data_IF_627444408636
#
_entry.id   IF_627444408636
#
_cell.length_a   1.000
_cell.length_b   1.000
_cell.length_c   1.000
_cell.angle_alpha   90.00
_cell.angle_beta   90.00
_cell.angle_gamma   90.00
#
_symmetry.space_group_name_H-M   'P 1'
#
loop_
_entity.id
_entity.type
_entity.pdbx_description
1 polymer ?
#
# COMPACT_ATOMS: atom_id res chain seq x y z
N UNK A 1 -3.31 -19.07 56.17
CA UNK A 1 -2.55 -19.75 55.16
C UNK A 1 -2.06 -18.64 54.89
N UNK A 2 -0.45 -19.12 55.20
CA UNK A 2 0.34 -18.09 55.30
C UNK A 2 0.49 -18.48 53.91
N UNK A 3 0.75 -16.37 53.23
CA UNK A 3 0.95 -16.11 52.29
C UNK A 3 2.46 -16.61 51.61
N UNK A 4 2.10 -16.81 50.41
CA UNK A 4 3.49 -17.13 49.74
C UNK A 4 4.39 -15.91 49.28
N UNK A 5 5.82 -15.44 49.65
CA UNK A 5 6.28 -14.76 49.54
C UNK A 5 7.22 -14.86 48.25
N UNK A 6 7.21 -14.19 47.31
CA UNK A 6 8.17 -14.39 46.21
C UNK A 6 9.70 -14.63 46.59
N UNK A 7 10.83 -14.91 45.77
CA UNK A 7 11.87 -15.91 46.21
C UNK A 7 12.47 -16.02 45.25
N UNK A 8 13.84 -14.97 45.16
CA UNK A 8 15.01 -14.65 44.07
C UNK A 8 16.45 -15.37 44.77
N UNK A 9 16.86 -15.68 43.74
CA UNK A 9 18.48 -15.97 43.82
C UNK A 9 19.57 -15.13 44.12
N UNK A 10 20.27 -14.79 44.26
CA UNK A 10 21.03 -13.22 44.79
C UNK A 10 22.28 -14.57 44.91
N UNK A 11 23.55 -14.38 44.39
CA UNK A 11 24.94 -14.71 44.55
C UNK A 11 24.89 -16.20 44.88
N UNK A 12 23.86 -17.18 44.73
CA UNK A 12 23.48 -18.93 44.72
C UNK A 12 22.81 -18.93 45.68
N UNK A 13 22.19 -17.98 46.63
CA UNK A 13 21.61 -17.73 47.80
C UNK A 13 20.34 -17.45 47.58
N UNK A 14 18.93 -18.20 48.03
CA UNK A 14 17.54 -18.27 47.84
C UNK A 14 17.63 -17.09 48.82
N UNK A 15 16.51 -15.73 48.78
CA UNK A 15 16.30 -15.14 49.88
C UNK A 15 14.90 -14.58 49.35
N UNK A 16 13.92 -14.07 50.08
CA UNK A 16 12.42 -13.42 50.05
C UNK A 16 13.00 -11.99 49.92
N UNK A 17 12.68 -11.36 48.90
CA UNK A 17 12.44 -9.97 48.63
C UNK A 17 11.48 -9.50 49.47
N UNK A 18 11.85 -8.49 50.61
CA UNK A 18 10.95 -7.53 51.14
C UNK A 18 10.27 -6.59 50.50
N UNK A 19 9.24 -6.03 50.42
CA UNK A 19 8.22 -5.36 50.02
C UNK A 19 8.41 -3.83 49.89
N UNK A 20 8.58 -3.77 48.13
CA UNK A 20 9.08 -2.49 47.48
C UNK A 20 10.76 -2.65 47.02
N UNK A 21 11.17 -4.18 47.24
CA UNK A 21 12.46 -4.04 46.72
C UNK A 21 12.47 -4.30 45.38
N UNK A 22 13.78 -4.04 44.45
CA UNK A 22 14.06 -3.99 43.37
C UNK A 22 15.13 -5.15 42.86
N UNK A 23 14.98 -5.81 41.53
CA UNK A 23 15.95 -7.19 41.33
C UNK A 23 16.92 -6.91 41.02
N UNK A 24 17.76 -7.50 41.34
CA UNK A 24 19.63 -7.09 41.42
C UNK A 24 19.96 -7.33 40.56
N UNK A 25 19.92 -6.99 38.93
CA UNK A 25 20.86 -6.77 37.93
C UNK A 25 20.86 -5.68 37.54
N UNK A 26 22.72 -5.54 37.36
CA UNK A 26 23.54 -4.00 37.11
C UNK A 26 22.94 -3.61 36.25
N UNK A 27 22.58 -1.87 36.10
CA UNK A 27 21.69 -0.86 35.38
C UNK A 27 20.98 -1.22 35.04
N UNK A 28 19.70 -0.72 35.86
CA UNK A 28 18.65 -0.43 36.00
C UNK A 28 17.25 -1.40 36.05
N UNK A 29 17.19 -1.67 37.67
CA UNK A 29 16.06 -2.86 37.86
C UNK A 29 15.03 -2.20 37.75
N UNK A 30 14.42 -3.05 36.75
CA UNK A 30 13.24 -2.52 36.33
C UNK A 30 12.11 -3.20 37.48
N UNK A 31 11.52 -1.68 38.22
CA UNK A 31 10.46 -2.16 39.48
C UNK A 31 9.29 -2.17 38.53
N UNK A 32 8.36 -3.24 38.64
CA UNK A 32 6.81 -3.26 38.38
C UNK A 32 5.96 -1.94 38.55
N UNK A 33 5.68 -0.57 37.73
CA UNK A 33 5.29 0.44 38.37
C UNK A 33 4.19 0.21 38.60
N UNK A 34 3.62 0.88 39.63
CA UNK A 34 2.19 0.81 40.19
C UNK A 34 1.04 0.69 39.36
N UNK A 35 -0.01 0.61 39.70
CA UNK A 35 -1.04 0.95 38.25
C UNK A 35 -1.65 0.11 37.58
N UNK A 36 -0.53 -1.25 37.14
CA UNK A 36 -0.77 -2.19 36.18
C UNK A 36 -1.86 -2.72 35.99
N UNK A 37 -2.73 -2.79 34.65
CA UNK A 37 -3.63 -3.43 34.69
C UNK A 37 -3.29 -4.89 33.50
N UNK A 38 -4.34 -5.79 34.12
CA UNK A 38 -4.22 -7.56 33.58
C UNK A 38 -3.90 -7.14 31.87
N UNK A 39 -2.82 -7.31 30.86
CA UNK A 39 -2.59 -7.21 29.25
C UNK A 39 -1.87 -6.08 29.14
N UNK A 40 -1.16 -5.57 30.09
CA UNK A 40 -0.06 -4.73 29.99
C UNK A 40 1.24 -5.51 29.95
N UNK A 41 2.12 -4.91 29.01
CA UNK A 41 3.69 -5.30 29.04
C UNK A 41 4.96 -3.72 29.30
N UNK A 42 5.84 -4.25 29.66
CA UNK A 42 6.78 -2.88 30.03
C UNK A 42 7.21 -3.12 28.98
N UNK A 43 7.21 -1.64 28.75
CA UNK A 43 7.92 -0.75 27.62
C UNK A 43 9.12 0.41 27.82
N UNK A 44 9.91 0.28 27.35
CA UNK A 44 10.97 1.38 27.39
C UNK A 44 10.51 2.44 26.83
N UNK A 45 9.95 4.26 27.12
CA UNK A 45 10.32 5.20 27.12
C UNK A 45 10.94 6.22 26.44
N UNK A 46 12.10 5.69 26.62
CA UNK A 46 13.47 6.50 25.94
C UNK A 46 13.78 7.32 27.71
N UNK A 47 12.97 7.22 28.45
CA UNK A 47 13.81 7.45 30.12
C UNK A 47 13.50 6.73 31.18
N UNK A 48 12.84 5.50 31.05
CA UNK A 48 11.77 4.65 32.40
C UNK A 48 11.23 3.52 31.86
N UNK A 49 11.26 2.08 32.46
CA UNK A 49 10.55 1.16 31.90
C UNK A 49 9.06 1.24 32.29
N UNK A 50 8.18 1.61 31.59
CA UNK A 50 6.75 1.87 31.91
C UNK A 50 5.34 0.89 31.15
N UNK A 51 4.88 0.49 31.99
CA UNK A 51 3.80 -0.53 31.50
C UNK A 51 2.73 0.48 30.48
N UNK A 52 2.83 -0.29 29.57
CA UNK A 52 1.94 -0.14 28.19
C UNK A 52 1.23 -1.22 28.01
N UNK A 53 0.19 -0.88 26.82
CA UNK A 53 -0.58 -1.76 27.02
C UNK A 53 0.18 -2.62 25.89
N UNK A 54 0.07 -4.09 25.65
CA UNK A 54 0.30 -4.99 24.66
C UNK A 54 0.00 -4.61 23.01
N UNK A 55 1.13 -3.40 22.88
CA UNK A 55 0.60 -3.80 21.26
C UNK A 55 1.79 -4.30 20.43
N UNK A 56 0.62 -5.92 20.78
CA UNK A 56 1.39 -7.00 19.60
C UNK A 56 0.53 -6.62 18.22
N UNK A 57 0.83 -6.17 18.21
CA UNK A 57 0.21 -5.07 16.47
C UNK A 57 1.08 -4.26 15.51
N UNK A 58 2.42 -3.61 16.22
CA UNK A 58 3.11 -2.80 15.16
C UNK A 58 3.08 -3.72 13.61
N UNK A 59 2.32 -4.64 13.28
CA UNK A 59 2.64 -5.28 11.59
C UNK A 59 1.96 -4.47 10.94
N UNK A 60 0.69 -4.13 11.19
CA UNK A 60 -0.95 -3.78 10.40
C UNK A 60 -0.38 -1.88 10.23
N UNK A 61 -0.68 -1.94 8.85
CA UNK A 61 -0.34 -0.37 8.19
C UNK A 61 -0.40 0.09 7.27
N UNK A 62 -0.15 0.93 6.56
CA UNK A 62 -0.19 1.57 5.07
C UNK A 62 1.24 0.44 4.06
N UNK A 63 0.41 -0.41 3.27
CA UNK A 63 1.62 -0.96 2.49
C UNK A 63 1.37 -0.35 1.17
N UNK A 64 2.61 -0.70 0.27
CA UNK A 64 2.53 -0.28 -1.13
C UNK A 64 2.45 -2.00 -2.08
N UNK A 65 1.61 -2.42 -3.17
CA UNK A 65 1.28 -3.31 -3.62
C UNK A 65 1.88 -2.93 -5.12
N UNK A 66 3.08 -3.11 -5.75
CA UNK A 66 3.23 -2.94 -7.08
C UNK A 66 2.72 -3.58 -8.47
N UNK A 67 1.75 -3.14 -9.05
CA UNK A 67 1.23 -3.41 -10.07
C UNK A 67 2.01 -3.10 -11.26
N UNK A 68 2.98 -4.22 -11.63
CA UNK A 68 3.81 -3.80 -13.39
C UNK A 68 2.82 -3.86 -14.39
N UNK A 69 3.21 -2.90 -15.68
CA UNK A 69 2.38 -3.14 -16.69
C UNK A 69 2.23 -4.36 -17.32
N UNK A 70 2.75 -5.40 -17.19
CA UNK A 70 3.32 -6.71 -17.54
C UNK A 70 1.88 -7.87 -17.09
N UNK A 71 1.48 -7.01 -15.96
CA UNK A 71 0.53 -8.14 -15.04
C UNK A 71 -0.57 -6.62 -15.16
N UNK A 72 -1.01 -5.97 -15.99
CA UNK A 72 -2.05 -5.52 -16.80
C UNK A 72 -2.48 -6.13 -18.59
N UNK A 73 -3.52 -6.00 -18.57
CA UNK A 73 -4.29 -6.06 -19.77
C UNK A 73 -4.98 -4.75 -20.20
N UNK A 74 -4.67 -4.68 -21.86
CA UNK A 74 -5.88 -3.90 -22.40
C UNK A 74 -7.19 -4.32 -22.17
N UNK A 75 -8.11 -3.29 -22.16
CA UNK A 75 -9.59 -3.59 -22.17
C UNK A 75 -9.96 -4.09 -23.14
N UNK A 76 -10.71 -5.69 -23.56
CA UNK A 76 -11.65 -5.62 -24.48
C UNK A 76 -12.21 -4.78 -25.51
N UNK A 77 -12.85 -3.60 -25.05
CA UNK A 77 -13.16 -2.50 -25.44
C UNK A 77 -12.73 -0.88 -25.03
N UNK A 78 -12.54 -0.21 -26.11
CA UNK A 78 -11.91 1.15 -25.86
C UNK A 78 -9.98 0.81 -24.93
N UNK A 79 -9.31 -0.92 -25.76
CA UNK A 79 -8.18 -0.54 -24.83
C UNK A 79 -7.29 -0.15 -25.29
N UNK A 80 -6.20 -0.24 -24.26
CA UNK A 80 -4.65 0.68 -24.70
C UNK A 80 -4.09 -0.29 -25.76
N UNK A 81 -3.05 0.91 -26.49
CA UNK A 81 -2.00 -0.03 -26.90
C UNK A 81 -1.51 -1.57 -26.25
N UNK A 82 -1.21 -2.49 -26.86
CA UNK A 82 -0.71 -4.29 -26.13
C UNK A 82 0.53 -4.16 -25.29
N UNK A 83 0.93 -4.97 -24.50
CA UNK A 83 2.14 -4.53 -24.10
C UNK A 83 2.97 -4.87 -25.17
N UNK A 84 4.23 -3.88 -24.91
CA UNK A 84 5.56 -3.80 -25.70
C UNK A 84 6.71 -3.67 -25.21
N UNK A 85 7.69 -4.48 -25.29
CA UNK A 85 9.02 -3.98 -25.28
C UNK A 85 9.89 -3.41 -25.21
N UNK A 86 10.01 -1.92 -25.03
CA UNK A 86 11.19 -1.16 -25.64
C UNK A 86 12.20 -0.91 -25.34
N UNK A 87 13.40 -1.22 -26.27
CA UNK A 87 14.70 -1.04 -26.12
C UNK A 87 15.47 0.59 -25.93
N UNK A 88 15.55 0.49 -24.62
CA UNK A 88 15.61 2.27 -24.37
C UNK A 88 17.06 3.03 -25.37
N UNK A 89 18.06 2.20 -25.37
CA UNK A 89 19.41 1.73 -25.65
C UNK A 89 20.43 0.61 -25.89
N UNK A 90 21.62 0.46 -26.16
CA UNK A 90 22.25 -0.62 -26.33
C UNK A 90 23.03 -0.75 -25.05
N UNK A 91 22.68 -1.80 -24.27
CA UNK A 91 23.04 -2.02 -22.83
C UNK A 91 22.47 -1.36 -21.83
N UNK A 92 21.16 -1.02 -21.97
CA UNK A 92 20.14 -0.62 -20.92
C UNK A 92 19.15 -1.16 -20.95
N UNK A 93 18.21 -1.13 -19.73
CA UNK A 93 17.07 -1.69 -19.19
C UNK A 93 15.84 -1.31 -20.70
N UNK A 94 15.70 -2.82 -21.22
CA UNK A 94 14.27 -3.18 -22.12
C UNK A 94 13.08 -2.26 -21.08
N UNK A 95 11.96 -1.67 -21.68
CA UNK A 95 11.16 -0.70 -20.23
C UNK A 95 9.62 -2.04 -20.96
N UNK A 96 9.08 -2.25 -20.46
CA UNK A 96 7.58 -2.98 -20.64
C UNK A 96 6.90 -1.55 -20.45
N UNK A 97 5.86 -1.60 -21.62
CA UNK A 97 4.86 -0.28 -21.64
C UNK A 97 3.58 -0.78 -21.99
N UNK A 98 2.70 -0.45 -21.55
CA UNK A 98 1.24 -0.58 -21.91
C UNK A 98 0.62 1.22 -22.73
N UNK A 99 0.90 1.54 -24.15
CA UNK A 99 0.27 2.89 -24.38
C UNK A 99 -0.41 3.15 -24.63
N UNK A 100 -0.89 4.29 -24.36
CA UNK A 100 -2.08 5.43 -24.09
C UNK A 100 -1.98 6.36 -25.31
N UNK A 101 -3.22 6.28 -25.77
CA UNK A 101 -3.29 7.48 -27.20
C UNK A 101 -3.52 9.18 -26.36
N UNK A 102 -3.28 10.08 -27.23
CA UNK A 102 -2.56 11.66 -27.15
C UNK A 102 -4.59 11.55 -27.39
N UNK A 103 -5.40 11.12 -27.87
CA UNK A 103 -6.70 11.95 -27.99
C UNK A 103 -7.97 11.53 -27.85
N UNK A 104 -7.54 9.98 -27.53
CA UNK A 104 -9.08 9.05 -26.72
C UNK A 104 -8.48 8.38 -25.63
N UNK A 105 -9.52 8.67 -24.64
CA UNK A 105 -9.17 7.54 -23.39
C UNK A 105 -9.51 6.31 -23.55
N UNK A 106 -8.08 5.30 -23.61
CA UNK A 106 -8.14 3.74 -23.37
C UNK A 106 -7.82 3.55 -21.77
N UNK A 107 -8.12 2.26 -21.90
CA UNK A 107 -8.15 1.64 -20.35
C UNK A 107 -7.47 0.28 -20.88
N UNK A 108 -6.62 0.07 -19.32
CA UNK A 108 -6.00 -1.24 -19.22
C UNK A 108 -6.80 -1.57 -17.96
N UNK A 109 -6.29 -2.96 -17.79
CA UNK A 109 -7.47 -3.77 -16.38
C UNK A 109 -6.45 -4.98 -16.04
N UNK A 110 -6.55 -5.20 -14.82
CA UNK A 110 -5.75 -5.90 -13.70
C UNK A 110 -6.80 -6.43 -12.71
N UNK A 111 -6.66 -7.21 -11.75
CA UNK A 111 -7.56 -8.22 -11.07
C UNK A 111 -6.87 -8.48 -9.84
N UNK A 112 -7.29 -8.39 -8.62
CA UNK A 112 -6.10 -8.64 -7.26
C UNK A 112 -7.47 -9.28 -6.19
N UNK A 113 -7.08 -10.59 -5.91
CA UNK A 113 -7.82 -10.74 -4.45
C UNK A 113 -7.16 -10.19 -3.23
N UNK A 114 -7.76 -9.30 -2.53
CA UNK A 114 -6.51 -8.36 -1.95
C UNK A 114 -6.86 -9.22 -0.86
N UNK A 115 -5.66 -9.41 -0.11
CA UNK A 115 -5.51 -10.18 1.31
C UNK A 115 -6.59 -10.06 2.00
N UNK A 116 -6.89 -11.16 3.21
CA UNK A 116 -8.29 -10.34 3.95
C UNK A 116 -7.40 -9.92 5.48
N UNK A 117 -6.31 -9.17 5.72
CA UNK A 117 -5.92 -8.44 6.66
C UNK A 117 -5.94 -6.79 6.06
N UNK A 118 -6.34 -6.46 4.46
CA UNK A 118 -6.88 -5.59 4.70
C UNK A 118 -7.99 -4.99 4.90
N UNK A 119 -8.07 -3.61 5.56
CA UNK A 119 -9.06 -2.70 6.15
C UNK A 119 -10.08 -3.11 5.55
N UNK A 120 -10.49 -3.04 4.25
CA UNK A 120 -11.18 -2.47 3.29
C UNK A 120 -11.58 -1.35 3.25
N UNK A 121 -10.79 -0.35 3.40
CA UNK A 121 -10.96 1.32 3.77
C UNK A 121 -10.32 1.66 2.27
N UNK A 122 -10.11 2.60 1.58
CA UNK A 122 -10.25 3.48 0.57
C UNK A 122 -8.50 3.07 0.33
N UNK A 123 -8.72 2.84 -1.29
CA UNK A 123 -7.42 2.65 -1.51
C UNK A 123 -6.79 3.77 -2.54
N UNK A 124 -5.63 4.70 -2.55
CA UNK A 124 -5.19 4.84 -3.58
C UNK A 124 -3.66 4.81 -4.18
N UNK A 125 -3.12 5.44 -5.65
CA UNK A 125 -2.59 4.97 -6.04
C UNK A 125 -1.14 6.46 -6.90
N UNK A 126 -0.48 5.43 -7.15
CA UNK A 126 0.87 6.28 -7.94
C UNK A 126 1.17 5.67 -8.94
N UNK A 127 1.39 6.69 -10.47
CA UNK A 127 1.30 6.14 -11.95
C UNK A 127 2.96 6.33 -11.94
N UNK A 128 3.32 5.13 -12.77
CA UNK A 128 5.16 5.15 -13.06
C UNK A 128 4.71 5.14 -14.34
N UNK A 129 5.35 6.30 -15.36
CA UNK A 129 5.41 6.10 -16.79
C UNK A 129 6.44 7.15 -17.58
N UNK A 130 6.25 6.62 -18.52
CA UNK A 130 7.68 7.74 -19.72
C UNK A 130 6.62 8.35 -20.79
N UNK A 131 7.29 9.13 -21.74
CA UNK A 131 7.24 9.16 -22.89
C UNK A 131 7.73 9.04 -24.10
N UNK A 132 7.85 8.99 -25.11
CA UNK A 132 8.34 9.51 -26.18
C UNK A 132 9.10 10.83 -26.47
N UNK A 133 9.72 11.13 -27.31
CA UNK A 133 10.47 12.15 -27.92
C UNK A 133 9.32 13.44 -28.22
N UNK A 134 8.95 14.41 -27.12
CA UNK A 134 8.56 15.79 -27.30
C UNK A 134 9.59 16.55 -26.91
N UNK A 135 9.17 17.87 -27.46
CA UNK A 135 9.73 19.19 -26.52
C UNK A 135 8.72 20.30 -26.49
N UNK A 136 7.39 19.69 -26.21
CA UNK A 136 6.28 20.96 -25.52
C UNK A 136 5.20 19.96 -24.96
N UNK A 137 4.55 20.66 -24.35
CA UNK A 137 3.46 19.72 -23.44
C UNK A 137 3.80 18.86 -22.53
N UNK A 138 3.75 18.58 -21.52
CA UNK A 138 4.22 17.46 -20.63
C UNK A 138 3.35 17.23 -19.52
N UNK A 139 2.05 17.68 -19.59
CA UNK A 139 1.00 16.95 -18.33
C UNK A 139 0.26 16.16 -19.23
N UNK A 140 -0.03 14.73 -18.09
CA UNK A 140 -0.57 14.06 -18.04
C UNK A 140 -1.49 13.68 -16.94
N UNK A 141 -3.07 13.18 -17.46
CA UNK A 141 -3.92 12.86 -16.35
C UNK A 141 -4.32 11.56 -16.09
N UNK A 142 -3.82 10.64 -15.65
CA UNK A 142 -4.28 9.24 -14.90
C UNK A 142 -5.28 9.13 -14.09
N UNK A 143 -6.07 8.45 -14.24
CA UNK A 143 -6.91 7.72 -13.39
C UNK A 143 -7.20 6.42 -13.41
N UNK A 144 -7.56 5.75 -12.11
CA UNK A 144 -7.61 4.40 -11.57
C UNK A 144 -9.90 4.15 -11.29
N UNK A 145 -9.69 3.62 -11.35
CA UNK A 145 -11.62 3.08 -10.63
C UNK A 145 -10.88 1.16 -10.00
N UNK A 146 -11.92 1.36 -9.29
CA UNK A 146 -12.48 -0.26 -9.22
C UNK A 146 -13.67 -0.96 -8.73
N UNK A 147 -13.97 -1.72 -8.60
CA UNK A 147 -14.91 -3.32 -8.14
C UNK A 147 -14.63 -3.78 -7.20
N UNK A 148 -15.40 -4.25 -6.12
CA UNK A 148 -15.48 -5.78 -5.55
C UNK A 148 -16.43 -6.67 -6.17
N UNK A 149 -16.42 -7.75 -6.36
CA UNK A 149 -17.12 -9.26 -6.69
C UNK A 149 -16.62 -10.11 -5.74
N UNK A 150 -17.38 -10.51 -5.16
CA UNK A 150 -17.53 -11.75 -4.38
C UNK A 150 -17.93 -13.50 -5.03
N UNK A 151 -17.63 -14.18 -4.10
CA UNK A 151 -18.00 -15.36 -4.95
C UNK A 151 -18.88 -15.62 -4.86
N UNK A 152 -20.11 -16.32 -6.41
CA UNK A 152 -21.35 -16.47 -6.50
C UNK A 152 -21.91 -15.15 -7.14
N UNK A 153 -21.32 -14.19 -7.70
CA UNK A 153 -22.16 -12.97 -7.46
C UNK A 153 -21.53 -12.57 -9.41
N UNK A 154 -22.52 -12.15 -9.50
CA UNK A 154 -22.28 -11.45 -11.45
C UNK A 154 -21.17 -10.53 -11.41
N UNK A 155 -19.80 -11.21 -12.39
CA UNK A 155 -19.00 -10.64 -12.49
C UNK A 155 -18.69 -9.24 -13.50
N UNK A 156 -19.92 -8.93 -14.46
CA UNK A 156 -20.19 -7.73 -14.86
C UNK A 156 -20.81 -6.79 -14.32
N UNK A 157 -20.50 -6.06 -13.59
CA UNK A 157 -20.12 -5.01 -12.51
C UNK A 157 -19.97 -4.04 -13.08
N UNK A 158 -20.16 -3.11 -12.71
CA UNK A 158 -19.86 -1.38 -13.06
C UNK A 158 -18.66 -0.81 -12.26
N UNK A 159 -17.76 -0.48 -12.72
CA UNK A 159 -16.83 0.32 -11.84
C UNK A 159 -17.22 1.50 -11.18
N UNK A 160 -16.84 1.69 -9.56
CA UNK A 160 -17.02 3.14 -9.11
C UNK A 160 -16.35 3.78 -9.66
N UNK A 161 -16.62 5.13 -8.80
CA UNK A 161 -16.41 7.01 -9.27
C UNK A 161 -14.38 6.53 -9.73
N UNK A 162 -14.33 7.16 -10.61
CA UNK A 162 -12.75 7.15 -10.56
C UNK A 162 -11.86 8.34 -9.59
N UNK A 163 -10.72 8.09 -9.55
CA UNK A 163 -10.24 8.79 -8.67
C UNK A 163 -8.80 9.41 -9.78
N UNK A 164 -8.71 10.67 -10.12
CA UNK A 164 -7.70 11.06 -11.06
C UNK A 164 -6.60 12.09 -10.44
N UNK A 165 -5.26 12.22 -10.78
CA UNK A 165 -4.26 12.03 -10.83
C UNK A 165 -3.19 13.41 -11.64
N UNK A 166 -2.81 14.23 -11.55
CA UNK A 166 -2.11 15.62 -12.78
C UNK A 166 -0.86 14.98 -12.22
N UNK A 167 0.07 14.92 -13.39
CA UNK A 167 1.63 14.57 -13.38
C UNK A 167 1.99 15.42 -14.36
N UNK A 168 3.22 15.98 -14.21
CA UNK A 168 4.11 16.89 -15.28
C UNK A 168 5.83 15.85 -15.66
N UNK A 169 5.27 15.73 -16.81
CA UNK A 169 6.46 14.87 -17.61
C UNK A 169 7.71 15.93 -17.61
N UNK A 170 8.64 16.04 -19.00
CA UNK A 170 9.46 16.61 -18.83
C UNK A 170 10.56 16.01 -20.40
N UNK A 171 11.82 15.53 -20.02
CA UNK A 171 13.19 15.15 -20.67
C UNK A 171 12.01 13.13 -21.21
N UNK A 172 12.58 13.34 -22.57
CA UNK A 172 12.54 12.01 -23.18
C UNK A 172 12.82 10.49 -22.69
N UNK A 173 12.08 9.41 -22.16
CA UNK A 173 12.62 8.47 -21.68
C UNK A 173 12.97 8.54 -20.42
N UNK A 174 12.41 9.14 -19.54
CA UNK A 174 12.80 9.57 -17.91
C UNK A 174 11.10 8.62 -16.98
N UNK A 175 11.77 7.71 -16.44
CA UNK A 175 10.76 7.33 -15.62
C UNK A 175 10.22 8.64 -14.58
N UNK A 176 8.72 9.16 -14.59
CA UNK A 176 8.61 9.47 -13.89
C UNK A 176 7.01 8.94 -13.11
N UNK A 177 6.95 9.30 -11.54
CA UNK A 177 6.05 8.91 -10.51
C UNK A 177 5.43 9.99 -10.29
N UNK A 178 3.78 9.83 -10.26
CA UNK A 178 3.17 11.02 -10.17
C UNK A 178 2.96 11.05 -8.63
N UNK A 179 2.62 12.01 -8.35
CA UNK A 179 1.93 12.07 -6.52
C UNK A 179 0.95 11.29 -6.69
N UNK A 180 0.24 10.85 -5.43
CA UNK A 180 -0.53 10.64 -4.87
C UNK A 180 -1.94 10.68 -5.38
N UNK A 181 -2.69 9.52 -5.80
CA UNK A 181 -4.15 10.03 -5.87
C UNK A 181 -4.85 10.41 -4.72
N UNK A 182 -5.92 11.43 -4.84
CA UNK A 182 -7.27 11.04 -3.84
C UNK A 182 -7.40 9.47 -3.46
N UNK A 183 -8.14 9.56 -2.01
CA UNK A 183 -8.67 8.25 -1.54
C UNK A 183 -9.88 7.75 -2.73
N UNK A 184 -9.86 6.79 -3.28
CA UNK A 184 -10.63 5.62 -3.84
C UNK A 184 -11.09 5.17 -3.24
N UNK A 185 -12.77 5.01 -3.05
CA UNK A 185 -14.11 3.88 -2.43
C UNK A 185 -13.90 2.63 -4.20
N UNK A 186 -13.79 1.86 -3.41
CA UNK A 186 -14.04 0.60 -4.27
C UNK A 186 -15.51 0.40 -4.22
N UNK A 187 -16.05 0.42 -5.82
CA UNK A 187 -17.75 0.40 -5.87
C UNK A 187 -17.96 -1.24 -5.31
N UNK A 188 -19.25 -1.49 -4.94
CA UNK A 188 -19.52 -2.28 -4.17
C UNK A 188 -19.39 -2.53 -2.82
N UNK A 189 -19.57 -3.04 -1.99
CA UNK A 189 -19.21 -3.46 -0.26
C UNK A 189 -17.97 -4.09 -0.29
N UNK A 190 -17.02 -4.04 0.15
CA UNK A 190 -16.42 -5.18 -0.16
C UNK A 190 -15.66 -6.17 0.83
N UNK A 191 -16.43 -7.37 0.71
CA UNK A 191 -15.86 -8.56 1.91
C UNK A 191 -14.42 -9.76 1.47
N UNK A 192 -14.31 -10.44 2.82
CA UNK A 192 -12.95 -11.29 2.45
C UNK A 192 -13.39 -12.51 1.45
N UNK A 193 -12.43 -12.52 0.52
CA UNK A 193 -12.37 -13.37 -0.47
C UNK A 193 -12.75 -12.71 -1.71
N UNK A 194 -13.29 -11.48 -1.84
CA UNK A 194 -13.68 -10.57 -2.48
C UNK A 194 -12.46 -10.72 -3.61
N UNK A 195 -12.90 -10.58 -5.00
CA UNK A 195 -11.82 -9.85 -6.17
C UNK A 195 -11.86 -8.84 -6.28
N UNK A 196 -10.72 -7.99 -6.22
CA UNK A 196 -10.96 -6.73 -6.67
C UNK A 196 -10.51 -6.20 -8.18
N UNK A 197 -11.24 -6.29 -9.04
CA UNK A 197 -11.28 -5.08 -10.41
C UNK A 197 -10.95 -3.82 -10.72
N UNK A 198 -9.64 -3.72 -10.77
CA UNK A 198 -9.09 -2.06 -11.38
C UNK A 198 -8.83 -2.21 -12.44
N UNK A 199 -9.36 -0.96 -13.35
CA UNK A 199 -9.00 0.03 -14.67
C UNK A 199 -8.45 0.97 -14.25
N UNK A 200 -7.19 1.53 -15.33
CA UNK A 200 -6.37 2.39 -15.11
C UNK A 200 -6.76 2.94 -16.88
N UNK A 201 -6.47 4.67 -16.55
CA UNK A 201 -6.74 5.22 -18.15
C UNK A 201 -5.75 6.50 -18.31
N UNK A 202 -5.70 7.03 -18.84
CA UNK A 202 -4.74 8.28 -19.36
C UNK A 202 -6.27 9.21 -19.70
N UNK A 203 -6.49 10.17 -19.15
CA UNK A 203 -7.88 11.11 -19.65
C UNK A 203 -7.55 12.29 -20.70
N UNK A 204 -7.23 11.65 -21.70
CA UNK A 204 -6.63 12.41 -22.78
C UNK A 204 -7.80 14.01 -22.53
N UNK A 205 -8.79 13.82 -22.92
CA UNK A 205 -9.75 15.15 -22.84
C UNK A 205 -9.66 15.74 -22.07
N UNK A 206 -8.72 15.61 -20.38
CA UNK A 206 -8.79 16.74 -19.75
C UNK A 206 -7.95 18.03 -20.22
N UNK A 207 -8.57 18.96 -20.03
CA UNK A 207 -7.72 20.40 -20.27
C UNK A 207 -6.51 20.21 -19.50
N UNK A 208 -6.01 19.53 -18.51
CA UNK A 208 -4.85 19.41 -17.67
C UNK A 208 -3.43 18.24 -18.56
N UNK A 209 -4.66 17.34 -19.41
CA UNK A 209 -3.87 16.58 -20.02
C UNK A 209 -3.57 16.97 -21.39
N UNK A 210 -1.86 17.75 -21.40
CA UNK A 210 -1.53 18.85 -22.05
C UNK A 210 -0.71 17.84 -22.83
N UNK A 211 -0.56 16.84 -23.00
CA UNK A 211 0.87 15.66 -23.89
C UNK A 211 0.30 15.37 -24.65
N UNK A 212 1.19 15.93 -25.72
CA UNK A 212 0.46 16.02 -27.42
C UNK A 212 1.09 14.37 -28.18
N UNK A 213 1.73 13.45 -27.14
CA UNK A 213 1.98 12.37 -27.52
C UNK A 213 1.67 11.11 -26.85
N UNK A 214 1.84 9.82 -27.64
CA UNK A 214 1.45 8.95 -26.84
C UNK A 214 2.53 8.80 -25.10
N UNK A 215 1.37 8.08 -24.36
CA UNK A 215 1.76 8.13 -22.64
C UNK A 215 2.31 6.68 -22.71
N UNK A 216 3.49 6.10 -21.92
CA UNK A 216 4.13 4.85 -21.62
C UNK A 216 3.56 4.18 -20.24
N UNK A 217 2.67 3.73 -19.95
CA UNK A 217 2.82 3.35 -18.61
C UNK A 217 3.69 1.93 -18.38
N UNK A 218 4.07 2.66 -17.14
CA UNK A 218 5.15 1.30 -16.82
C UNK A 218 4.20 0.27 -15.64
N UNK A 219 3.56 0.74 -14.43
CA UNK A 219 3.11 0.26 -13.41
C UNK A 219 2.29 1.63 -12.71
N UNK A 220 1.63 0.66 -11.56
CA UNK A 220 0.48 1.39 -10.56
C UNK A 220 1.09 0.75 -9.51
N UNK A 221 1.39 1.62 -8.32
CA UNK A 221 2.03 1.38 -6.65
C UNK A 221 0.55 1.49 -6.24
N UNK A 222 -0.27 0.51 -5.65
CA UNK A 222 -1.44 0.97 -5.10
C UNK A 222 -1.09 1.07 -3.59
N UNK A 223 -1.52 1.86 -2.68
CA UNK A 223 -1.23 2.11 -1.23
C UNK A 223 -2.67 1.37 -0.86
N UNK A 224 -2.63 0.81 0.53
CA UNK A 224 -3.96 -0.18 0.98
C UNK A 224 -3.48 0.17 2.77
N UNK A 225 -4.39 -0.24 3.52
CA UNK A 225 -3.84 -0.12 4.85
C UNK A 225 -4.69 -1.65 5.63
N UNK A 226 -3.78 -2.53 6.24
CA UNK A 226 -4.26 -3.77 6.87
C UNK A 226 -4.34 -3.10 8.07
N UNK A 227 -5.19 -4.05 8.52
CA UNK A 227 -5.58 -4.16 10.24
C UNK A 227 -5.04 -5.20 11.52
N UNK A 228 -4.53 -6.31 10.48
CA UNK A 228 -4.48 -7.47 10.50
C UNK A 228 -2.83 -7.76 10.52
N UNK A 229 -2.22 -8.85 10.77
CA UNK A 229 -1.21 -9.51 11.13
C UNK A 229 -0.82 -10.45 9.59
N UNK A 230 -1.70 -11.39 9.77
CA UNK A 230 -2.20 -12.52 8.72
C UNK A 230 -3.61 -12.79 8.34
N UNK A 231 -3.90 -13.42 7.87
CA UNK A 231 -5.17 -13.63 6.59
C UNK A 231 -5.76 -14.99 7.30
N UNK A 232 -5.33 -15.47 8.73
CA UNK A 232 -6.00 -16.92 9.38
C UNK A 232 -7.53 -16.31 9.94
#
# INVERSE_FOLDING_TARGET
MAERRPLVVVDGVVRELPAGDSLPGGGSGATLPDGEVVGQVLKWDGSEWVPGTDETSNTAGRMMIPIMAGSMMPSASGGSGVLTNIATAANQPDVQTLNFNQTTQQHAQFAIPLPKRWNRGTITARFRWSHAATTVNFGCVWGIQAVAVGDNEAINQAYGTAVEVTDTGGTTNRLYVSSETAAMTVANTPADGDTIFFRVYRKAADAADTLAIVSRLHGVDLFVTTSAENDA
#
